data_IF_331074177216
#
_entry.id   IF_331074177216
#
_cell.length_a   1.000
_cell.length_b   1.000
_cell.length_c   1.000
_cell.angle_alpha   90.00
_cell.angle_beta   90.00
_cell.angle_gamma   90.00
#
_symmetry.space_group_name_H-M   'P 1'
#
loop_
_entity.id
_entity.type
_entity.pdbx_description
1 polymer ?
#
# COMPACT_ATOMS: atom_id res chain seq x y z
N UNK A 1 45.93 -12.97 13.31
CA UNK A 1 45.13 -11.96 13.77
C UNK A 1 44.54 -11.65 11.92
N UNK A 2 42.98 -11.66 12.17
CA UNK A 2 42.17 -10.94 11.01
C UNK A 2 42.90 -9.61 10.93
N UNK A 3 43.08 -9.34 9.23
CA UNK A 3 43.54 -7.87 8.79
C UNK A 3 42.13 -7.52 9.01
N UNK A 4 42.15 -6.06 9.89
CA UNK A 4 40.92 -5.25 9.69
C UNK A 4 40.53 -5.03 8.13
N UNK A 5 41.40 -4.53 7.18
CA UNK A 5 40.74 -4.25 6.09
C UNK A 5 40.26 -5.27 5.11
N UNK A 6 40.91 -6.77 5.56
CA UNK A 6 39.78 -7.75 4.85
C UNK A 6 38.38 -7.65 5.57
N UNK A 7 38.70 -7.47 6.77
CA UNK A 7 36.93 -7.46 6.97
C UNK A 7 35.71 -6.42 6.38
N UNK A 8 36.40 -5.22 6.09
CA UNK A 8 36.27 -4.18 5.88
C UNK A 8 36.05 -4.32 4.71
N UNK A 9 36.45 -4.80 3.54
CA UNK A 9 36.33 -5.23 2.27
C UNK A 9 35.40 -6.56 1.83
N UNK A 10 35.17 -7.53 2.79
CA UNK A 10 33.93 -8.44 2.98
C UNK A 10 32.86 -8.27 3.12
N UNK A 11 32.89 -6.87 4.54
CA UNK A 11 31.42 -6.47 4.61
C UNK A 11 30.91 -5.71 3.52
N UNK A 12 31.75 -4.87 3.02
CA UNK A 12 31.44 -3.73 1.82
C UNK A 12 30.90 -4.51 0.42
N UNK A 13 31.86 -5.75 0.50
CA UNK A 13 31.08 -6.74 -1.10
C UNK A 13 29.59 -7.22 -0.43
N UNK A 14 29.37 -7.82 0.53
CA UNK A 14 28.02 -8.43 1.05
C UNK A 14 27.17 -7.43 0.80
N UNK A 15 27.28 -6.26 1.32
CA UNK A 15 26.31 -5.33 1.05
C UNK A 15 25.88 -4.79 -0.24
N UNK A 16 26.86 -4.49 -1.24
CA UNK A 16 26.96 -4.52 -2.76
C UNK A 16 26.31 -5.42 -3.35
N UNK A 17 26.43 -6.91 -3.33
CA UNK A 17 25.63 -8.14 -3.32
C UNK A 17 24.09 -7.84 -2.92
N UNK A 18 23.88 -7.65 -1.50
CA UNK A 18 22.82 -7.63 -0.78
C UNK A 18 22.00 -6.11 -2.02
N UNK A 19 22.66 -5.05 -2.20
CA UNK A 19 22.00 -3.94 -2.99
C UNK A 19 21.42 -3.84 -4.51
N UNK A 20 22.75 -5.25 -5.00
CA UNK A 20 22.14 -5.70 -6.48
C UNK A 20 21.20 -6.64 -6.24
N UNK A 21 21.31 -7.40 -5.32
CA UNK A 21 19.99 -8.49 -5.44
C UNK A 21 18.64 -7.98 -5.40
N UNK A 22 18.55 -6.54 -4.28
CA UNK A 22 17.35 -6.07 -4.04
C UNK A 22 16.76 -5.15 -5.26
N UNK A 23 17.60 -4.74 -5.91
CA UNK A 23 17.66 -3.86 -6.85
C UNK A 23 16.79 -4.59 -8.40
N UNK A 24 17.21 -6.16 -8.13
CA UNK A 24 17.00 -6.51 -9.08
C UNK A 24 15.41 -7.36 -9.12
N UNK A 25 15.37 -7.57 -7.24
CA UNK A 25 13.73 -7.76 -7.23
C UNK A 25 12.72 -6.77 -7.69
N UNK A 26 13.19 -5.59 -6.88
CA UNK A 26 12.31 -4.95 -7.35
C UNK A 26 12.08 -4.48 -8.73
N UNK A 27 12.87 -4.35 -9.31
CA UNK A 27 12.63 -4.45 -10.78
C UNK A 27 11.71 -5.63 -11.61
N UNK A 28 12.14 -6.68 -10.74
CA UNK A 28 11.22 -7.80 -11.63
C UNK A 28 9.64 -7.89 -10.90
N UNK A 29 9.79 -7.26 -9.70
CA UNK A 29 7.94 -6.68 -9.20
C UNK A 29 7.34 -6.12 -10.18
N UNK A 30 7.87 -4.58 -10.44
CA UNK A 30 7.76 -3.51 -11.16
C UNK A 30 7.44 -3.45 -12.44
N UNK A 31 7.86 -4.48 -13.38
CA UNK A 31 8.01 -5.08 -14.37
C UNK A 31 6.24 -6.09 -14.61
N UNK A 32 6.43 -6.95 -13.55
CA UNK A 32 5.44 -7.52 -13.64
C UNK A 32 4.09 -6.74 -13.04
N UNK A 33 4.44 -5.62 -12.25
CA UNK A 33 2.71 -5.20 -11.96
C UNK A 33 2.73 -4.54 -13.46
N UNK A 34 3.79 -3.75 -14.16
CA UNK A 34 3.76 -3.02 -15.43
C UNK A 34 2.40 -3.79 -16.43
N UNK A 35 3.34 -5.28 -16.22
CA UNK A 35 2.45 -6.03 -17.59
C UNK A 35 0.98 -6.23 -17.19
N UNK A 36 0.79 -6.50 -15.45
CA UNK A 36 -0.52 -7.03 -15.27
C UNK A 36 -1.50 -5.81 -15.52
N UNK A 37 -1.07 -4.78 -14.98
CA UNK A 37 -1.77 -3.31 -15.17
C UNK A 37 -2.21 -2.93 -17.14
N UNK A 38 -1.04 -3.41 -17.87
CA UNK A 38 -1.72 -3.43 -19.43
C UNK A 38 -2.10 -4.55 -19.63
N UNK A 39 -2.29 -5.72 -18.59
CA UNK A 39 -3.04 -6.90 -19.58
C UNK A 39 -4.80 -6.69 -18.76
N UNK A 40 -5.15 -5.94 -18.09
CA UNK A 40 -6.00 -5.58 -17.26
C UNK A 40 -6.80 -4.04 -17.04
N UNK A 41 -6.27 -3.57 -18.63
CA UNK A 41 -6.50 -2.08 -18.99
C UNK A 41 -8.11 -1.75 -18.88
N UNK A 42 -8.64 -2.60 -19.53
CA UNK A 42 -10.01 -2.83 -19.51
C UNK A 42 -10.97 -3.08 -18.22
N UNK A 43 -10.33 -3.21 -16.76
CA UNK A 43 -10.79 -3.13 -15.51
C UNK A 43 -10.31 -2.37 -14.60
N UNK A 44 -11.08 -2.05 -13.73
CA UNK A 44 -10.54 -1.94 -12.23
C UNK A 44 -9.56 -1.91 -11.77
N UNK A 45 -8.84 -1.42 -11.19
CA UNK A 45 -7.06 -1.56 -10.63
C UNK A 45 -7.37 -1.19 -9.71
N UNK A 46 -6.95 -2.39 -8.23
CA UNK A 46 -7.13 -1.85 -6.93
C UNK A 46 -5.82 -2.05 -6.33
N UNK A 47 -5.12 -0.97 -5.78
CA UNK A 47 -4.20 -1.02 -5.15
C UNK A 47 -4.39 -1.20 -3.50
N UNK A 48 -4.48 -1.93 -2.65
CA UNK A 48 -4.37 -2.75 -1.63
C UNK A 48 -3.17 -2.42 -0.57
N UNK A 49 -3.20 -1.51 0.74
CA UNK A 49 -1.98 -1.32 1.51
C UNK A 49 -2.61 -1.88 2.64
N UNK A 50 -2.15 -3.27 2.95
CA UNK A 50 -2.45 -3.83 4.62
C UNK A 50 -2.62 -5.02 4.33
N UNK A 51 -3.06 -5.99 5.15
CA UNK A 51 -3.35 -7.16 5.27
C UNK A 51 -4.65 -7.69 5.69
N UNK A 52 -4.74 -9.54 5.13
CA UNK A 52 -5.48 -10.09 5.76
C UNK A 52 -6.91 -9.43 4.23
N UNK A 53 -7.04 -9.43 3.58
CA UNK A 53 -7.71 -8.71 2.54
C UNK A 53 -8.63 -9.40 2.06
N UNK A 54 -10.19 -9.35 1.84
CA UNK A 54 -10.98 -9.86 1.11
C UNK A 54 -12.02 -9.00 0.32
N UNK A 55 -12.61 -9.44 -0.99
CA UNK A 55 -13.36 -8.42 -1.77
C UNK A 55 -14.39 -9.63 -1.92
N UNK A 56 -15.85 -9.00 -1.84
CA UNK A 56 -16.76 -9.43 -1.96
C UNK A 56 -17.17 -10.92 -1.37
N UNK A 57 -16.45 -10.82 0.03
CA UNK A 57 -16.56 -12.03 0.75
C UNK A 57 -15.32 -13.41 0.36
N UNK A 58 -14.78 -12.69 -0.60
CA UNK A 58 -13.66 -14.29 -1.21
C UNK A 58 -12.29 -13.59 -0.53
N UNK A 59 -11.36 -14.46 0.13
CA UNK A 59 -10.38 -13.51 0.34
C UNK A 59 -9.50 -13.46 -0.96
N UNK A 60 -8.41 -12.73 -0.71
CA UNK A 60 -7.86 -12.22 -1.87
C UNK A 60 -6.60 -13.19 -2.83
N UNK A 61 -6.16 -14.29 -1.73
CA UNK A 61 -5.72 -15.21 -2.24
C UNK A 61 -6.34 -16.15 -3.65
N UNK A 62 -7.54 -15.71 -3.52
CA UNK A 62 -8.20 -16.43 -4.62
C UNK A 62 -8.46 -15.45 -6.33
N UNK A 63 -7.76 -14.36 -5.82
CA UNK A 63 -7.87 -14.11 -7.03
C UNK A 63 -6.15 -13.57 -7.28
N UNK A 64 -6.24 -13.58 -8.97
CA UNK A 64 -4.93 -13.34 -9.35
C UNK A 64 -4.31 -11.48 -8.96
N UNK A 65 -3.57 -11.94 -8.03
CA UNK A 65 -2.85 -10.66 -7.36
C UNK A 65 -1.12 -10.61 -8.33
N UNK A 66 -0.74 -9.18 -8.56
CA UNK A 66 0.76 -8.75 -7.90
C UNK A 66 0.93 -8.03 -7.28
N UNK A 67 2.16 -7.57 -6.96
CA UNK A 67 2.50 -7.37 -5.58
C UNK A 67 3.38 -6.03 -6.81
N UNK A 68 3.53 -4.76 -6.25
CA UNK A 68 3.98 -3.58 -6.83
C UNK A 68 4.81 -2.89 -5.80
N UNK A 69 4.97 -1.88 -5.84
CA UNK A 69 5.91 -0.69 -4.99
C UNK A 69 5.66 -1.41 -3.46
N UNK A 70 6.18 -0.64 -2.64
CA UNK A 70 6.20 -1.04 -1.11
C UNK A 70 5.28 -1.89 -0.51
N UNK A 71 5.13 -3.18 -0.91
CA UNK A 71 4.29 -4.50 -1.34
C UNK A 71 3.11 -4.09 -0.92
N UNK A 72 2.27 -3.36 -1.95
CA UNK A 72 0.83 -3.17 -2.13
C UNK A 72 0.50 -4.35 -2.75
N UNK A 73 -0.70 -4.73 -2.99
CA UNK A 73 -1.24 -5.90 -3.66
C UNK A 73 -1.94 -4.73 -4.68
N UNK A 74 -1.77 -5.35 -5.85
CA UNK A 74 -2.90 -4.89 -7.26
C UNK A 74 -3.76 -6.03 -7.50
N UNK A 75 -5.02 -5.62 -7.71
CA UNK A 75 -6.09 -7.04 -8.13
C UNK A 75 -6.70 -5.54 -8.99
N UNK A 76 -7.57 -6.87 -10.41
CA UNK A 76 -8.09 -6.18 -11.29
C UNK A 76 -9.28 -6.87 -10.80
N UNK A 77 -10.59 -5.82 -10.97
CA UNK A 77 -11.38 -5.66 -10.69
C UNK A 77 -12.42 -5.95 -11.96
N UNK A 78 -13.88 -6.34 -11.97
CA UNK A 78 -14.58 -5.40 -13.08
C UNK A 78 -15.46 -4.26 -12.44
N UNK A 79 -16.04 -3.44 -13.34
CA UNK A 79 -16.59 -2.19 -13.04
C UNK A 79 -17.62 -2.98 -12.40
N UNK A 80 -18.25 -1.93 -11.18
CA UNK A 80 -19.15 -1.81 -10.30
C UNK A 80 -18.72 -1.78 -8.62
N UNK A 81 -20.07 -1.94 -7.84
CA UNK A 81 -19.77 -2.11 -6.37
C UNK A 81 -19.01 -3.38 -6.14
N UNK A 82 -18.28 -3.22 -5.18
CA UNK A 82 -16.79 -4.20 -4.48
C UNK A 82 -17.05 -4.05 -3.29
N UNK A 83 -17.62 -5.16 -2.24
CA UNK A 83 -17.17 -4.87 -0.71
C UNK A 83 -15.98 -5.55 -0.33
N UNK A 84 -15.36 -4.52 0.28
CA UNK A 84 -13.69 -4.56 0.64
C UNK A 84 -13.78 -4.97 2.10
N UNK A 85 -12.86 -5.27 2.62
CA UNK A 85 -12.30 -5.87 3.96
C UNK A 85 -11.17 -6.48 4.31
N UNK A 86 -10.66 -5.37 5.02
CA UNK A 86 -8.94 -5.89 5.18
C UNK A 86 -8.73 -5.65 6.31
N UNK A 87 -7.13 -5.53 7.26
CA UNK A 87 -6.46 -4.86 8.40
C UNK A 87 -5.69 -3.94 7.88
N UNK A 88 -5.59 -2.84 8.04
CA UNK A 88 -4.95 -1.77 7.13
C UNK A 88 -3.53 -1.52 8.33
N UNK A 89 -2.62 -0.78 8.22
CA UNK A 89 -1.27 -0.89 8.92
C UNK A 89 -0.72 0.27 8.09
N UNK A 90 -0.41 1.35 8.83
CA UNK A 90 0.65 2.55 8.50
C UNK A 90 1.69 2.47 9.52
N UNK A 91 2.74 3.47 9.24
CA UNK A 91 3.61 3.55 9.97
C UNK A 91 3.74 5.13 9.81
N UNK A 92 3.68 6.12 11.03
CA UNK A 92 3.92 7.33 10.82
C UNK A 92 4.89 7.60 11.92
N UNK A 93 5.38 8.54 11.80
CA UNK A 93 6.63 9.58 12.93
C UNK A 93 5.73 10.26 13.85
N UNK A 94 6.44 9.74 14.93
CA UNK A 94 6.02 10.55 16.35
C UNK A 94 6.67 12.19 16.33
N UNK A 95 6.42 13.05 16.95
CA UNK A 95 6.45 14.38 16.99
C UNK A 95 7.93 14.32 17.33
N UNK A 96 8.16 13.13 18.77
CA UNK A 96 10.01 13.08 18.54
C UNK A 96 10.37 12.18 17.92
N UNK A 97 10.49 11.97 16.59
CA UNK A 97 11.23 11.16 15.46
C UNK A 97 11.02 9.91 15.97
N UNK A 98 10.13 9.03 16.76
CA UNK A 98 9.84 7.90 16.85
C UNK A 98 8.78 6.98 15.62
N UNK A 99 9.27 5.92 15.36
CA UNK A 99 8.35 5.52 14.42
C UNK A 99 7.31 4.92 14.96
N UNK A 100 6.00 4.92 14.87
CA UNK A 100 4.46 4.66 15.66
C UNK A 100 4.17 4.04 14.25
N UNK A 101 4.04 2.50 14.82
CA UNK A 101 3.12 1.55 13.58
C UNK A 101 1.76 1.67 13.88
N UNK A 102 1.06 2.08 13.28
CA UNK A 102 -1.02 1.91 13.22
C UNK A 102 -1.25 0.72 12.65
N UNK A 103 -2.49 0.04 13.10
CA UNK A 103 -2.81 -1.11 12.71
C UNK A 103 -4.42 -0.18 12.73
N UNK A 104 -5.14 -1.37 11.76
CA UNK A 104 -6.68 -1.09 12.23
C UNK A 104 -7.15 -2.51 13.29
N UNK A 105 -8.69 -2.29 13.09
CA UNK A 105 -9.25 -3.67 13.42
C UNK A 105 -9.60 -4.02 11.92
N UNK A 106 -10.36 -5.09 11.52
CA UNK A 106 -11.10 -5.66 10.75
C UNK A 106 -11.82 -4.15 9.98
N UNK A 107 -11.72 -4.07 8.68
CA UNK A 107 -12.78 -2.64 8.23
C UNK A 107 -13.52 -3.28 6.91
N UNK A 108 -14.61 -3.21 6.74
CA UNK A 108 -15.78 -3.47 5.59
C UNK A 108 -15.94 -2.15 5.23
N UNK A 109 -16.04 -1.67 4.12
CA UNK A 109 -16.56 -0.73 2.71
C UNK A 109 -17.08 -1.25 1.94
N UNK A 110 -18.16 -0.71 0.94
CA UNK A 110 -18.47 -0.58 -0.26
C UNK A 110 -17.47 0.31 -0.81
N UNK A 111 -17.17 0.17 -2.03
CA UNK A 111 -15.96 1.13 -3.17
C UNK A 111 -17.03 0.62 -4.59
N UNK A 112 -17.82 1.83 -4.91
CA UNK A 112 -17.91 2.17 -6.75
C UNK A 112 -16.41 1.80 -7.47
N UNK A 113 -15.98 1.11 -8.47
CA UNK A 113 -15.23 1.25 -9.09
C UNK A 113 -15.85 1.09 -10.77
N UNK A 114 -14.73 1.93 -11.55
CA UNK A 114 -14.94 2.29 -12.81
C UNK A 114 -14.19 1.49 -13.89
N UNK A 115 -14.24 1.01 -14.44
CA UNK A 115 -12.98 -0.03 -15.58
C UNK A 115 -12.04 1.51 -15.92
N UNK A 116 -10.88 1.05 -16.06
CA UNK A 116 -9.94 1.57 -16.79
C UNK A 116 -9.37 2.41 -15.76
N UNK A 117 -9.79 2.58 -14.78
CA UNK A 117 -9.52 3.48 -13.51
C UNK A 117 -8.27 2.37 -12.63
N UNK A 118 -7.34 3.47 -11.68
CA UNK A 118 -7.13 2.80 -10.91
C UNK A 118 -6.98 3.64 -9.73
N UNK A 119 -7.52 2.77 -8.66
CA UNK A 119 -7.53 2.85 -7.28
C UNK A 119 -6.85 2.71 -6.09
N UNK A 120 -6.62 3.92 -5.13
CA UNK A 120 -5.79 3.17 -4.12
C UNK A 120 -6.57 3.24 -2.62
N UNK A 121 -6.80 2.21 -2.16
CA UNK A 121 -6.93 1.88 -0.58
C UNK A 121 -5.88 1.74 0.75
N UNK A 122 -5.97 3.01 1.21
CA UNK A 122 -4.90 2.93 2.30
C UNK A 122 -5.37 3.72 3.53
N UNK A 123 -4.55 3.41 4.38
CA UNK A 123 -4.61 4.05 5.84
C UNK A 123 -4.03 5.40 5.78
N UNK A 124 -4.39 6.52 6.13
CA UNK A 124 -3.97 7.65 6.67
C UNK A 124 -4.42 8.20 8.05
N UNK A 125 -3.17 8.66 8.90
CA UNK A 125 -3.31 9.74 10.25
C UNK A 125 -3.88 11.02 10.02
N UNK A 126 -4.00 11.45 8.72
CA UNK A 126 -4.79 12.22 9.34
C UNK A 126 -6.13 12.70 7.88
N UNK A 127 -6.97 13.49 8.45
CA UNK A 127 -8.44 13.89 7.67
C UNK A 127 -8.04 13.58 6.35
N UNK A 128 -9.00 13.62 5.36
CA UNK A 128 -8.48 14.06 3.90
C UNK A 128 -8.46 15.58 3.53
N UNK A 129 -8.85 16.43 4.28
CA UNK A 129 -8.91 18.04 3.82
C UNK A 129 -7.54 17.98 4.37
N UNK A 130 -6.78 17.48 5.47
CA UNK A 130 -5.26 18.08 5.89
C UNK A 130 -4.49 17.28 4.73
N UNK A 131 -4.83 15.72 4.50
CA UNK A 131 -3.95 15.34 3.23
C UNK A 131 -4.33 16.70 1.82
N UNK A 132 -5.73 17.20 1.73
CA UNK A 132 -5.58 17.94 0.82
C UNK A 132 -4.86 19.17 0.89
N UNK A 133 -4.68 19.91 1.70
CA UNK A 133 -3.47 20.46 2.14
C UNK A 133 -2.08 20.74 1.70
N UNK A 134 -1.83 19.22 2.50
CA UNK A 134 -0.37 18.78 2.22
C UNK A 134 -0.05 18.71 0.77
N UNK A 135 -0.62 18.13 -0.18
CA UNK A 135 -0.49 17.93 -1.53
C UNK A 135 -0.82 18.95 -2.42
N UNK A 136 -1.25 20.22 -1.52
CA UNK A 136 -1.51 21.61 -2.55
C UNK A 136 -1.99 21.37 -3.83
N UNK A 137 -3.07 21.18 -4.26
CA UNK A 137 -3.60 20.76 -5.64
C UNK A 137 -3.48 19.50 -6.66
N UNK A 138 -2.15 18.77 -6.04
CA UNK A 138 -2.28 17.60 -7.44
C UNK A 138 -2.72 16.04 -6.24
N UNK A 139 -3.80 16.58 -5.49
CA UNK A 139 -4.47 15.54 -5.07
C UNK A 139 -5.47 14.78 -5.65
N UNK A 140 -5.30 13.61 -5.70
CA UNK A 140 -6.29 12.38 -6.20
C UNK A 140 -7.55 12.38 -5.77
N UNK A 141 -8.73 12.03 -6.69
CA UNK A 141 -10.13 12.33 -6.05
C UNK A 141 -10.21 11.39 -5.19
N UNK A 142 -10.44 11.81 -4.41
CA UNK A 142 -11.54 10.82 -2.75
C UNK A 142 -12.62 10.10 -3.69
N UNK A 143 -12.44 9.49 -3.78
CA UNK A 143 -13.71 8.09 -3.66
C UNK A 143 -14.66 7.90 -2.34
N UNK A 144 -14.17 7.54 -1.35
CA UNK A 144 -14.66 7.52 0.42
C UNK A 144 -13.44 7.60 1.22
N UNK A 145 -14.19 7.94 2.25
CA UNK A 145 -12.94 8.02 3.57
C UNK A 145 -14.20 7.84 4.56
N UNK A 146 -13.35 6.44 5.49
CA UNK A 146 -13.88 5.61 6.37
C UNK A 146 -13.33 5.99 7.59
N UNK A 147 -13.66 5.95 9.07
CA UNK A 147 -12.77 6.60 10.17
C UNK A 147 -12.69 4.80 10.91
N UNK A 148 -11.29 4.87 11.07
CA UNK A 148 -10.44 3.77 11.48
C UNK A 148 -10.61 3.32 12.79
N UNK A 149 -11.03 2.31 13.90
CA UNK A 149 -10.81 2.16 15.13
C UNK A 149 -9.51 1.33 14.77
N UNK A 150 -8.24 2.04 15.54
CA UNK A 150 -6.84 1.38 16.10
C UNK A 150 -6.91 0.40 17.06
N UNK A 151 -6.01 -0.45 16.52
CA UNK A 151 -5.97 -1.80 17.76
C UNK A 151 -4.62 -1.56 18.05
N UNK A 152 -3.25 -0.61 17.15
CA UNK A 152 -2.34 -0.13 17.42
C UNK A 152 -1.99 1.08 17.01
N UNK A 153 -1.63 1.98 18.05
CA UNK A 153 -0.82 3.27 17.72
C UNK A 153 -1.43 4.16 19.20
N UNK A 154 -1.56 4.69 19.29
CA UNK A 154 -2.05 6.18 19.86
C UNK A 154 -3.49 6.34 19.81
N UNK A 155 -4.18 6.14 21.14
CA UNK A 155 -5.46 6.81 21.31
C UNK A 155 -5.94 8.03 20.79
N UNK A 156 -5.13 9.17 21.02
CA UNK A 156 -4.96 10.48 20.33
C UNK A 156 -4.42 10.62 18.78
N UNK A 157 -4.57 9.19 18.09
CA UNK A 157 -4.55 9.20 16.60
C UNK A 157 -5.56 8.84 15.77
N UNK A 158 -6.31 10.04 14.92
CA UNK A 158 -7.14 9.73 14.06
C UNK A 158 -6.97 9.20 13.17
N UNK A 159 -7.03 8.30 12.61
CA UNK A 159 -6.96 7.50 11.60
C UNK A 159 -8.12 7.10 10.27
N UNK A 160 -8.06 6.94 8.89
CA UNK A 160 -9.10 6.86 7.98
C UNK A 160 -8.45 5.66 7.10
N UNK A 161 -9.34 5.15 6.71
CA UNK A 161 -9.07 4.48 4.86
C UNK A 161 -9.49 5.56 3.81
N UNK A 162 -8.56 6.04 2.96
CA UNK A 162 -9.30 6.48 2.06
C UNK A 162 -9.41 5.55 0.32
N UNK A 163 -9.92 5.61 0.10
CA UNK A 163 -9.98 5.33 -1.62
C UNK A 163 -10.08 5.73 -2.46
N UNK A 164 -8.92 6.61 -2.90
CA UNK A 164 -8.71 7.87 -4.50
C UNK A 164 -8.38 7.33 -5.56
N UNK A 165 -9.07 7.51 -6.35
CA UNK A 165 -8.95 7.56 -7.90
C UNK A 165 -7.14 7.98 -8.47
N UNK A 166 -6.24 7.22 -8.93
CA UNK A 166 -5.21 7.73 -9.47
C UNK A 166 -5.97 8.47 -10.36
N UNK A 167 -4.57 9.15 -10.50
CA UNK A 167 -4.76 10.07 -12.20
C UNK A 167 -3.85 9.65 -13.21
#
# INVERSE_FOLDING_TARGET
>A
MIDTKLIVAIVVGVWALLFVVRMSIQKKRESKATDYRASNADKALLHLYGKKFSIDGRDLSLFETVSGENLEKIVALPEGSHRIAGVYQSTEVSALGQNINLESEMVEFDAELEKGHSYSVAMYAYSPEERREYYKGDVPRDVLSVPLTLVKGSENVKAYIIVYQES
#
